data_IF_256671420939
#
_entry.id   IF_256671420939
#
_cell.length_a   1.000
_cell.length_b   1.000
_cell.length_c   1.000
_cell.angle_alpha   90.00
_cell.angle_beta   90.00
_cell.angle_gamma   90.00
#
_symmetry.space_group_name_H-M   'P 1'
#
loop_
_entity.id
_entity.type
_entity.pdbx_description
1 polymer ?
#
# COMPACT_ATOMS: atom_id res chain seq x y z
N UNK A 1 -13.07 -25.72 6.77
CA UNK A 1 -12.96 -24.30 5.87
C UNK A 1 -11.31 -23.93 5.73
N UNK A 2 -10.17 -24.19 4.80
CA UNK A 2 -9.06 -24.00 5.46
C UNK A 2 -8.48 -22.07 5.65
N UNK A 3 -8.17 -21.90 6.65
CA UNK A 3 -8.08 -20.40 7.04
C UNK A 3 -6.74 -20.22 6.20
N UNK A 4 -6.62 -19.71 4.96
CA UNK A 4 -6.04 -19.55 4.23
C UNK A 4 -6.23 -17.58 4.55
N UNK A 5 -5.46 -17.23 5.23
CA UNK A 5 -5.52 -15.71 5.11
C UNK A 5 -5.19 -15.18 4.31
N UNK A 6 -5.89 -14.26 2.88
CA UNK A 6 -6.10 -13.71 2.04
C UNK A 6 -4.41 -13.49 1.70
N UNK A 7 -3.64 -13.99 1.07
CA UNK A 7 -2.08 -13.06 0.96
C UNK A 7 -2.54 -12.01 0.02
N UNK A 8 -3.35 -11.73 -0.30
CA UNK A 8 -3.44 -10.22 -0.93
C UNK A 8 -3.53 -9.00 -0.02
N UNK A 9 -3.84 -9.00 0.54
CA UNK A 9 -4.21 -7.45 1.54
C UNK A 9 -2.85 -7.33 2.11
N UNK A 10 -2.01 -8.30 2.91
CA UNK A 10 -0.73 -7.84 3.20
C UNK A 10 0.42 -7.35 1.77
N UNK A 11 0.25 -8.69 0.41
CA UNK A 11 1.31 -8.33 -0.27
C UNK A 11 0.46 -6.66 -0.68
N UNK A 12 -0.57 -6.02 -1.23
CA UNK A 12 -0.92 -5.16 -1.14
C UNK A 12 -0.38 -3.98 -0.41
N UNK A 13 -0.24 -3.92 1.21
CA UNK A 13 0.14 -3.34 1.72
C UNK A 13 1.79 -3.02 2.03
N UNK A 14 2.11 -4.22 1.71
CA UNK A 14 3.75 -4.29 1.34
C UNK A 14 4.45 -3.41 -0.23
N UNK A 15 3.59 -3.81 -0.73
CA UNK A 15 3.65 -3.20 -2.72
C UNK A 15 3.53 -1.60 -2.21
N UNK A 16 2.60 -1.11 -1.37
CA UNK A 16 2.22 0.35 -1.26
C UNK A 16 3.19 0.74 -0.42
N UNK A 17 3.49 0.46 0.60
CA UNK A 17 4.79 0.96 1.61
C UNK A 17 5.63 1.03 0.57
N UNK A 18 6.20 -0.10 -0.20
CA UNK A 18 7.51 0.20 -1.18
C UNK A 18 7.28 1.41 -2.24
N UNK A 19 5.90 1.49 -2.42
CA UNK A 19 5.35 2.19 -3.41
C UNK A 19 5.17 3.84 -2.77
N UNK A 20 5.42 4.25 -1.70
CA UNK A 20 5.14 5.52 -1.17
C UNK A 20 6.58 5.37 -0.96
N UNK A 21 7.79 4.93 -0.66
CA UNK A 21 9.19 5.18 0.13
C UNK A 21 9.88 5.47 -1.09
N UNK A 22 9.65 4.56 -2.28
CA UNK A 22 10.31 4.94 -3.66
C UNK A 22 9.84 6.33 -4.23
N UNK A 23 8.44 6.65 -4.54
CA UNK A 23 7.98 8.01 -4.32
C UNK A 23 8.64 9.27 -3.68
N UNK A 24 8.65 9.30 -2.54
CA UNK A 24 9.61 9.89 -1.27
C UNK A 24 11.14 10.29 -1.98
N UNK A 25 11.43 8.98 -2.10
CA UNK A 25 13.03 8.92 -2.64
C UNK A 25 13.09 9.77 -4.01
N UNK A 26 12.18 9.46 -4.89
CA UNK A 26 12.07 10.57 -6.08
C UNK A 26 11.50 11.48 -5.87
N UNK A 27 10.96 12.22 -5.01
CA UNK A 27 10.71 13.24 -4.39
C UNK A 27 11.89 13.99 -4.20
N UNK A 28 12.77 13.80 -3.25
CA UNK A 28 13.99 13.89 -2.37
C UNK A 28 14.81 14.25 -3.82
N UNK A 29 14.75 13.95 -5.00
CA UNK A 29 15.59 14.42 -5.80
C UNK A 29 16.65 13.69 -6.19
N UNK A 30 16.93 11.97 -5.72
CA UNK A 30 17.06 10.94 -5.76
C UNK A 30 16.79 10.19 -7.59
N UNK A 31 16.09 10.99 -7.78
CA UNK A 31 15.67 9.75 -9.58
C UNK A 31 16.12 11.15 -10.16
N UNK A 32 17.05 12.26 -10.44
CA UNK A 32 17.31 13.15 -11.16
C UNK A 32 18.54 12.78 -12.01
N UNK A 33 19.22 11.34 -11.10
CA UNK A 33 20.50 11.22 -12.29
C UNK A 33 19.96 9.95 -13.50
N UNK A 34 18.80 9.42 -12.76
CA UNK A 34 18.24 7.78 -13.59
C UNK A 34 17.65 8.19 -14.79
N UNK A 35 16.71 9.47 -14.99
CA UNK A 35 15.90 9.20 -16.12
C UNK A 35 15.04 10.95 -16.26
N UNK A 36 15.32 11.66 -17.42
CA UNK A 36 14.13 12.88 -16.90
C UNK A 36 13.23 12.77 -16.81
N UNK A 37 12.42 11.75 -16.87
CA UNK A 37 10.67 11.24 -16.73
C UNK A 37 10.58 11.39 -15.37
N UNK A 38 11.80 11.08 -14.67
CA UNK A 38 11.63 11.21 -13.30
C UNK A 38 12.08 12.60 -12.47
N UNK A 39 12.55 12.98 -13.13
CA UNK A 39 13.44 14.64 -12.80
C UNK A 39 11.97 15.96 -12.91
N UNK A 40 10.50 14.96 -13.49
CA UNK A 40 9.35 15.91 -13.93
C UNK A 40 8.45 15.41 -11.90
N UNK A 41 8.92 17.23 -11.81
CA UNK A 41 8.41 17.55 -10.21
C UNK A 41 7.11 16.47 -9.49
N UNK A 42 6.13 16.16 -10.82
CA UNK A 42 4.72 15.16 -10.94
C UNK A 42 5.00 13.61 -11.17
N UNK A 43 6.30 13.02 -10.91
CA UNK A 43 6.15 12.06 -11.08
C UNK A 43 6.42 11.30 -9.98
N UNK A 44 7.09 11.83 -8.89
CA UNK A 44 7.74 11.23 -7.04
C UNK A 44 5.86 11.56 -6.90
N UNK A 45 4.82 12.56 -7.05
CA UNK A 45 3.67 13.12 -6.38
C UNK A 45 2.92 11.81 -7.27
N UNK A 46 3.01 11.56 -8.00
CA UNK A 46 1.71 10.59 -8.69
C UNK A 46 2.32 8.59 -8.04
N UNK A 47 3.89 8.71 -7.46
CA UNK A 47 3.63 7.59 -7.50
C UNK A 47 3.80 7.27 -5.81
N UNK A 48 3.52 8.46 -4.42
CA UNK A 48 2.99 8.56 -3.54
C UNK A 48 1.61 8.09 -3.71
N UNK A 49 0.81 9.06 -3.90
CA UNK A 49 -0.27 9.04 -4.38
C UNK A 49 -1.14 7.81 -4.21
N UNK A 50 -0.45 7.11 -5.64
CA UNK A 50 -1.23 5.93 -5.67
C UNK A 50 -0.57 4.41 -4.56
N UNK A 51 0.71 4.78 -3.88
CA UNK A 51 1.04 4.04 -2.96
C UNK A 51 0.12 4.19 -1.98
N UNK A 52 -0.14 5.38 -1.28
CA UNK A 52 -1.48 5.48 -0.87
C UNK A 52 -2.94 4.69 -0.67
N UNK A 53 -2.82 5.35 -2.49
CA UNK A 53 -4.18 4.61 -2.48
C UNK A 53 -4.77 2.86 -2.36
N UNK A 54 -3.20 2.50 -3.00
CA UNK A 54 -3.04 0.99 -2.89
C UNK A 54 -3.44 0.07 -1.36
N UNK A 55 -2.46 1.25 -0.39
CA UNK A 55 -2.77 0.74 0.88
C UNK A 55 -3.36 0.98 1.89
N UNK A 56 -4.57 1.76 1.32
CA UNK A 56 -6.01 2.47 1.49
C UNK A 56 -6.87 1.20 0.66
N UNK A 57 -6.55 0.75 -0.55
CA UNK A 57 -7.85 -0.04 -0.44
C UNK A 57 -7.42 -1.52 -0.22
N UNK A 58 -6.08 -1.74 0.20
CA UNK A 58 -5.74 -3.08 0.80
C UNK A 58 -6.36 -3.11 2.82
N UNK A 59 -6.04 -2.06 3.05
CA UNK A 59 -6.46 -2.05 4.98
C UNK A 59 -7.84 -2.01 4.80
N UNK A 60 -9.02 -1.86 3.78
CA UNK A 60 -10.54 -2.11 3.82
C UNK A 60 -10.72 -3.28 4.35
N UNK A 61 -10.31 -4.24 3.41
CA UNK A 61 -10.68 -6.08 3.01
C UNK A 61 -10.10 -6.70 4.69
N UNK A 62 -8.67 -6.12 5.72
CA UNK A 62 -8.09 -6.64 6.60
C UNK A 62 -8.99 -5.94 7.38
N UNK A 63 -9.18 -4.80 7.47
CA UNK A 63 -10.88 -4.57 9.18
C UNK A 63 -12.10 -5.28 8.79
N UNK A 64 -12.14 -5.58 7.38
CA UNK A 64 -13.31 -6.41 7.21
C UNK A 64 -13.00 -7.95 8.10
N UNK A 65 -11.67 -8.14 7.56
CA UNK A 65 -11.56 -9.79 8.05
C UNK A 65 -11.45 -9.78 9.87
N UNK A 66 -11.25 -8.64 10.11
CA UNK A 66 -11.19 -7.90 11.76
C UNK A 66 -12.60 -8.58 12.28
N UNK A 67 -13.11 -7.81 11.64
CA UNK A 67 -14.68 -7.50 12.14
C UNK A 67 -15.36 -9.09 12.18
N UNK A 68 -15.23 -9.61 11.16
CA UNK A 68 -15.28 -11.10 10.91
C UNK A 68 -15.15 -11.84 11.62
N UNK A 69 -13.98 -12.02 12.39
CA UNK A 69 -13.53 -12.66 13.37
C UNK A 69 -13.97 -12.44 14.70
N UNK A 70 -14.12 -11.03 15.21
CA UNK A 70 -14.63 -10.60 15.99
C UNK A 70 -16.37 -11.06 16.59
N UNK A 71 -16.92 -10.94 15.24
CA UNK A 71 -18.28 -11.48 15.08
C UNK A 71 -18.64 -12.89 15.53
N UNK A 72 -17.37 -13.55 14.91
CA UNK A 72 -17.65 -15.15 15.42
C UNK A 72 -16.97 -15.73 16.44
N UNK A 73 -16.48 -14.93 17.31
CA UNK A 73 -15.77 -14.88 18.45
C UNK A 73 -17.48 -14.59 19.74
N UNK A 74 -17.97 -15.60 19.90
CA UNK A 74 -18.99 -15.25 20.85
C UNK A 74 -19.17 -14.72 22.13
N UNK A 75 -19.26 -12.99 22.10
CA UNK A 75 -19.22 -12.62 23.46
C UNK A 75 -19.94 -13.35 24.26
N UNK A 76 -19.20 -14.38 25.11
CA UNK A 76 -19.44 -14.67 26.67
C UNK A 76 -19.51 -13.16 27.68
#
# INVERSE_FOLDING_TARGET
MPRTLPRLPVWLIGLGALCVLFGLALTAGIGTGWHPLLASDGAGIVFIVSGIALAGSAAFPLVFARLSADDREPRQ
#
